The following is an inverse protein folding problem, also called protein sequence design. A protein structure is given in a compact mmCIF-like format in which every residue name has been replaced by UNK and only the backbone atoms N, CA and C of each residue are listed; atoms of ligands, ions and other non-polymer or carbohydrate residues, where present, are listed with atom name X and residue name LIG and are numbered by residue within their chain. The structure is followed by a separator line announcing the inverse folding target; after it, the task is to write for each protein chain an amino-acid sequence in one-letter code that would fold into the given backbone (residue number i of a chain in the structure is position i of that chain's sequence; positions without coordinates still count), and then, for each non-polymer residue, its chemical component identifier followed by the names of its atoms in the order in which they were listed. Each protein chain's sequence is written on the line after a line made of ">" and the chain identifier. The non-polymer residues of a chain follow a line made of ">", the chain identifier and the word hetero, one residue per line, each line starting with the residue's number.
data_IF_669955084562
#
_entry.id   IF_669955084562
#
_cell.length_a   1.000
_cell.length_b   1.000
_cell.length_c   1.000
_cell.angle_alpha   90.00
_cell.angle_beta   90.00
_cell.angle_gamma   90.00
#
_symmetry.space_group_name_H-M   'P 1'
#
loop_
_entity.id
_entity.type
_entity.pdbx_description
1 polymer ?
#
# COMPACT_ATOMS: atom_id res chain seq x y z
N UNK A 1 -14.86 3.34 4.90
CA UNK A 1 -14.69 2.60 5.97
C UNK A 1 -13.08 2.35 5.77
N UNK A 2 -11.86 2.39 7.03
CA UNK A 2 -10.46 2.20 6.70
C UNK A 2 -10.38 1.05 6.59
N UNK A 3 -9.98 0.11 5.86
CA UNK A 3 -9.12 -1.31 6.13
C UNK A 3 -8.09 -0.92 7.17
N UNK A 4 -8.20 -1.92 8.36
CA UNK A 4 -6.94 -2.02 9.12
C UNK A 4 -6.11 -3.17 8.70
N UNK A 5 -4.56 -2.62 8.89
CA UNK A 5 -3.86 -3.57 8.83
C UNK A 5 -3.85 -4.93 9.42
N UNK A 6 -3.72 -6.12 8.69
CA UNK A 6 -3.42 -7.36 9.82
C UNK A 6 -1.78 -7.74 9.54
N UNK A 7 -1.50 -8.24 8.37
CA UNK A 7 -0.19 -8.56 8.03
C UNK A 7 0.22 -8.04 6.77
N UNK A 8 1.70 -7.42 6.72
CA UNK A 8 2.46 -7.00 5.42
C UNK A 8 3.26 -8.76 5.24
N UNK A 9 3.78 -8.99 3.81
CA UNK A 9 4.60 -9.73 3.26
C UNK A 9 5.08 -9.22 2.31
N UNK A 10 6.57 -9.46 2.01
CA UNK A 10 7.10 -8.91 0.73
C UNK A 10 7.70 -10.34 0.14
N UNK A 11 6.87 -10.39 -1.08
CA UNK A 11 7.41 -11.89 -2.14
C UNK A 11 8.98 -12.12 -2.08
N UNK A 12 9.24 -13.29 -2.09
CA UNK A 12 10.83 -13.11 -2.45
C UNK A 12 11.41 -12.96 -3.33
N UNK A 13 10.23 -12.59 -4.37
CA UNK A 13 11.33 -11.97 -5.74
C UNK A 13 11.34 -10.43 -5.88
N UNK A 14 10.99 -9.92 -4.52
CA UNK A 14 11.16 -8.50 -4.57
C UNK A 14 10.66 -8.01 -5.33
N UNK A 15 9.37 -8.10 -5.89
CA UNK A 15 8.98 -6.97 -7.18
C UNK A 15 7.68 -6.44 -6.90
N UNK A 16 7.11 -7.54 -5.24
CA UNK A 16 5.82 -6.98 -4.84
C UNK A 16 5.59 -7.42 -3.14
N UNK A 17 4.83 -6.84 -2.89
CA UNK A 17 4.29 -6.68 -1.77
C UNK A 17 3.12 -6.83 -1.43
N UNK A 18 2.55 -7.96 -0.84
CA UNK A 18 0.82 -8.06 -0.47
C UNK A 18 1.25 -7.44 1.41
N UNK A 19 0.03 -7.02 1.50
CA UNK A 19 -0.71 -6.22 2.57
C UNK A 19 -1.85 -7.48 2.96
N UNK A 20 -2.21 -7.65 3.88
CA UNK A 20 -3.42 -8.22 4.65
C UNK A 20 -4.15 -6.98 5.49
N UNK A 21 -5.57 -6.88 5.03
CA UNK A 21 -5.85 -5.84 5.63
C UNK A 21 -7.43 -6.16 6.09
N UNK A 22 -7.66 -6.21 7.06
CA UNK A 22 -9.32 -6.26 7.43
C UNK A 22 -10.35 -5.40 7.08
N UNK A 23 -11.65 -5.92 6.92
CA UNK A 23 -12.75 -4.84 6.74
C UNK A 23 -13.69 -4.96 7.73
N UNK A 24 -13.98 -4.02 7.92
CA UNK A 24 -15.01 -3.77 9.07
C UNK A 24 -16.35 -4.90 9.41
N UNK A 25 -17.00 -5.41 8.03
CA UNK A 25 -17.76 -5.87 7.46
C UNK A 25 -17.14 -7.62 7.16
N UNK A 26 -16.69 -8.02 7.53
CA UNK A 26 -15.73 -9.08 7.47
C UNK A 26 -15.63 -9.68 6.54
N UNK A 27 -13.86 -10.37 6.89
CA UNK A 27 -12.93 -10.83 5.60
C UNK A 27 -12.17 -9.94 5.71
N UNK A 28 -11.01 -11.01 4.66
CA UNK A 28 -9.36 -9.87 4.47
C UNK A 28 -9.64 -9.16 3.00
N UNK A 29 -9.02 -8.08 2.93
CA UNK A 29 -8.84 -7.55 1.77
C UNK A 29 -7.05 -7.60 1.26
N UNK A 30 -6.87 -8.16 0.15
CA UNK A 30 -5.46 -8.11 0.08
C UNK A 30 -4.89 -7.55 -0.77
N UNK A 31 -4.11 -6.52 -0.54
CA UNK A 31 -3.87 -5.00 -1.30
C UNK A 31 -2.34 -5.73 -1.75
N UNK A 32 -1.83 -5.28 -2.97
CA UNK A 32 -0.70 -5.36 -3.91
C UNK A 32 -0.03 -4.20 -3.61
N UNK A 33 1.08 -4.30 -3.28
CA UNK A 33 1.98 -2.77 -3.43
C UNK A 33 3.45 -3.53 -4.36
N UNK A 34 3.18 -2.72 -5.43
CA UNK A 34 4.06 -2.82 -6.31
C UNK A 34 5.51 -2.77 -6.01
N UNK A 35 6.62 -2.91 -6.37
CA UNK A 35 8.02 -2.64 -5.95
C UNK A 35 8.30 -0.71 -6.46
N UNK A 36 7.28 -0.56 -7.49
CA UNK A 36 7.42 1.22 -8.15
C UNK A 36 7.16 1.77 -6.57
N UNK A 37 6.33 1.81 -5.98
CA UNK A 37 5.56 2.41 -5.19
C UNK A 37 6.66 2.18 -3.56
N UNK A 38 6.96 0.98 -3.38
CA UNK A 38 8.23 1.27 -2.53
C UNK A 38 9.40 1.83 -2.66
N UNK A 39 10.16 1.69 -3.56
CA UNK A 39 10.53 2.63 -4.23
C UNK A 39 10.54 4.04 -4.23
N UNK A 40 9.15 4.30 -4.30
CA UNK A 40 8.90 5.74 -4.87
C UNK A 40 8.71 6.29 -3.21
N UNK A 41 7.75 5.33 -2.24
CA UNK A 41 7.90 6.14 -0.92
C UNK A 41 8.79 6.29 -0.19
N UNK A 42 9.80 5.77 -0.94
CA UNK A 42 10.96 6.10 0.18
C UNK A 42 12.38 6.79 0.09
N UNK A 43 13.19 8.15 0.55
CA UNK A 43 14.46 8.67 0.24
C UNK A 43 15.54 7.93 1.41
N UNK A 44 16.56 7.45 1.04
CA UNK A 44 16.74 7.10 -0.45
C UNK A 44 15.72 5.95 -1.05
N UNK A 45 15.80 5.45 -2.25
CA UNK A 45 14.79 4.40 -2.87
C UNK A 45 15.16 3.25 -2.21
N UNK A 46 14.32 2.30 -1.42
CA UNK A 46 14.68 1.50 -1.27
C UNK A 46 13.64 0.04 -0.81
N UNK A 47 13.58 -1.06 -1.28
CA UNK A 47 12.55 -2.12 -1.58
C UNK A 47 12.99 -3.38 -0.67
N UNK A 48 13.26 -2.84 0.37
CA UNK A 48 13.14 -4.35 1.72
C UNK A 48 12.21 -4.57 3.04
N UNK A 49 12.22 -5.21 3.66
CA UNK A 49 10.91 -5.32 4.38
C UNK A 49 11.26 -4.64 5.65
N UNK A 50 11.94 -3.94 5.77
CA UNK A 50 12.42 -3.00 7.12
C UNK A 50 11.73 -1.54 6.81
N UNK A 51 11.40 -1.05 5.15
CA UNK A 51 10.64 0.07 4.59
C UNK A 51 9.40 -0.37 4.29
N UNK A 52 9.21 -1.51 4.09
CA UNK A 52 7.58 -1.93 4.41
C UNK A 52 7.62 -1.79 5.45
N UNK A 53 7.72 -2.26 6.32
CA UNK A 53 7.18 -2.10 7.66
C UNK A 53 7.29 -0.60 8.23
N UNK A 54 7.88 0.25 7.68
CA UNK A 54 8.25 1.84 8.26
C UNK A 54 6.88 2.15 7.77
N UNK A 55 6.60 2.29 6.09
CA UNK A 55 5.49 2.78 5.86
C UNK A 55 4.64 2.04 5.02
N UNK A 56 4.40 1.07 6.14
CA UNK A 56 3.00 0.14 5.71
C UNK A 56 1.48 1.05 6.26
N UNK A 57 1.61 1.80 7.03
CA UNK A 57 0.68 2.28 7.78
C UNK A 57 0.00 3.74 6.64
N UNK A 58 0.97 3.93 5.51
CA UNK A 58 1.19 5.01 4.61
C UNK A 58 0.49 4.27 3.43
N UNK A 59 0.54 2.76 3.31
CA UNK A 59 0.00 1.93 2.13
C UNK A 59 -1.43 1.85 2.53
N UNK A 60 -1.45 1.53 3.88
CA UNK A 60 -2.54 1.27 4.66
C UNK A 60 -3.48 2.28 4.46
N UNK A 61 -3.51 3.39 4.49
CA UNK A 61 -4.25 4.62 4.49
C UNK A 61 -4.52 4.71 2.57
N UNK A 62 -3.54 4.93 2.27
CA UNK A 62 -3.35 5.02 0.31
C UNK A 62 -4.54 3.79 0.20
N UNK A 63 -4.64 2.45 0.54
CA UNK A 63 -5.59 1.60 0.13
C UNK A 63 -6.84 1.41 0.53
N UNK A 64 -7.47 2.04 1.77
CA UNK A 64 -8.48 2.58 2.40
C UNK A 64 -9.48 3.23 1.46
N UNK A 65 -8.45 4.38 1.29
CA UNK A 65 -8.99 5.57 0.41
C UNK A 65 -9.30 5.06 -1.25
N UNK A 66 -8.36 3.79 -1.87
CA UNK A 66 -8.90 3.45 -3.02
C UNK A 66 -10.14 2.36 -2.83
N UNK A 67 -9.95 1.62 -1.51
CA UNK A 67 -11.04 0.67 -1.52
C UNK A 67 -12.16 1.41 -1.16
N UNK A 68 -12.62 2.61 -0.23
CA UNK A 68 -13.47 3.36 -0.10
C UNK A 68 -14.52 4.33 -1.29
N UNK A 69 -12.98 4.15 -2.71
CA UNK A 69 -13.64 5.13 -4.06
C UNK A 69 -13.70 3.83 -5.02
N UNK A 70 -13.75 2.39 -4.63
CA UNK A 70 -13.70 1.34 -5.54
C UNK A 70 -12.70 1.47 -6.47
N UNK A 71 -11.97 2.25 -6.50
CA UNK A 71 -10.45 1.63 -7.30
C UNK A 71 -9.87 0.32 -7.41
N UNK A 72 -10.57 -0.32 -7.81
CA UNK A 72 -10.01 -1.90 -7.76
C UNK A 72 -9.49 -2.36 -9.07
N UNK A 73 -9.21 -3.00 -8.74
CA UNK A 73 -7.74 -3.58 -9.83
C UNK A 73 -9.19 -4.40 -10.63
N UNK A 74 -8.98 -5.06 -12.23
CA UNK A 74 -9.56 -5.62 -12.61
C UNK A 74 -9.52 -7.33 -12.20
N UNK A 75 -9.03 -7.67 -11.16
CA UNK A 75 -8.72 -9.14 -10.26
C UNK A 75 -10.03 -8.83 -8.61
N UNK A 76 -10.28 -7.51 -9.31
CA UNK A 76 -11.48 -7.12 -7.77
C UNK A 76 -10.71 -6.95 -6.56
N UNK A 77 -9.08 -6.62 -6.40
CA UNK A 77 -8.36 -6.16 -5.47
C UNK A 77 -7.97 -4.64 -5.71
N UNK A 78 -7.45 -4.39 -4.35
CA UNK A 78 -6.71 -2.68 -4.28
C UNK A 78 -5.13 -2.77 -4.46
N UNK A 79 -4.80 -2.19 -5.38
CA UNK A 79 -3.11 -2.12 -5.74
C UNK A 79 -2.95 -0.43 -5.33
N UNK A 80 -1.93 -0.42 -4.81
CA UNK A 80 -1.11 0.82 -4.68
C UNK A 80 0.15 1.05 -5.54
N UNK A 81 0.65 1.73 -6.06
CA UNK A 81 1.31 2.19 -7.29
C UNK A 81 2.16 3.29 -7.23
N UNK A 82 3.18 3.41 -7.55
CA UNK A 82 3.94 4.45 -7.69
C UNK A 82 2.82 5.88 -7.74
N UNK A 83 2.59 6.15 -8.22
CA UNK A 83 1.23 7.01 -8.74
C UNK A 83 0.36 7.46 -7.97
N UNK A 84 0.12 6.11 -6.95
CA UNK A 84 -0.67 6.14 -5.77
C UNK A 84 -0.10 6.97 -4.53
N UNK A 85 1.57 6.84 -4.20
CA UNK A 85 2.68 7.39 -3.61
C UNK A 85 2.77 9.04 -3.97
N UNK A 86 2.89 9.14 -4.94
CA UNK A 86 3.12 10.56 -5.58
C UNK A 86 1.78 11.26 -5.28
N UNK A 87 0.72 10.75 -5.48
CA UNK A 87 -0.35 11.79 -5.11
C UNK A 87 -0.30 11.87 -3.63
N UNK A 88 -0.40 10.86 -3.09
CA UNK A 88 0.03 10.85 -1.41
C UNK A 88 0.86 11.94 -1.12
N UNK A 89 1.89 12.24 -1.78
CA UNK A 89 2.93 12.63 -1.08
C UNK A 89 2.70 14.71 -1.65
N UNK A 90 2.31 14.53 -2.77
CA UNK A 90 1.51 15.79 -3.31
C UNK A 90 0.47 16.34 -2.46
N UNK A 91 -0.17 15.31 -1.52
CA UNK A 91 -1.25 16.10 -0.88
C UNK A 91 -0.82 16.35 0.41
N UNK A 92 0.64 16.10 0.81
CA UNK A 92 1.05 16.09 2.20
C UNK A 92 3.00 16.78 2.58
N UNK A 93 2.89 17.82 1.97
CA UNK A 93 3.86 18.73 1.38
C UNK A 93 5.16 18.65 2.70
N UNK A 94 5.11 17.82 3.77
CA UNK A 94 5.67 17.84 5.00
C UNK A 94 6.27 16.83 5.51
N UNK A 95 6.02 15.06 4.87
CA UNK A 95 6.55 14.36 5.02
C UNK A 95 8.08 13.94 4.43
N UNK A 96 8.91 15.31 3.90
CA UNK A 96 10.13 14.79 2.93
C UNK A 96 10.96 15.33 3.64
#
# INVERSE_FOLDING_TARGET
>A
MPLKLVSGMMKASGNETLLIMERDVGGDEIVLVTKEALLDIADPPLCNECRLQEYVSVFSDIASHKFDGKELTSDGRVAVTSTDVSAWKAHRPDAA
#
